data_IF_311091015371
#
_entry.id   IF_311091015371
#
_cell.length_a   1.000
_cell.length_b   1.000
_cell.length_c   1.000
_cell.angle_alpha   90.00
_cell.angle_beta   90.00
_cell.angle_gamma   90.00
#
_symmetry.space_group_name_H-M   'P 1'
#
loop_
_entity.id
_entity.type
_entity.pdbx_description
1 polymer ?
#
# COMPACT_ATOMS: atom_id res chain seq x y z
N UNK A 1 -6.65 -26.45 -28.10
CA UNK A 1 -6.73 -25.16 -28.01
C UNK A 1 -6.64 -24.89 -26.09
N UNK A 2 -5.86 -24.63 -25.37
CA UNK A 2 -5.67 -24.70 -24.15
C UNK A 2 -6.27 -23.88 -23.56
N UNK A 3 -6.55 -23.88 -22.18
CA UNK A 3 -7.79 -23.19 -21.64
C UNK A 3 -7.31 -22.16 -21.35
N UNK A 4 -7.72 -20.96 -21.23
CA UNK A 4 -7.18 -19.79 -20.56
C UNK A 4 -7.34 -19.74 -18.80
N UNK A 5 -6.30 -20.20 -18.21
CA UNK A 5 -6.45 -20.00 -16.61
C UNK A 5 -7.40 -19.24 -16.46
N UNK A 6 -7.98 -19.57 -14.70
CA UNK A 6 -8.90 -18.57 -14.86
C UNK A 6 -7.81 -17.99 -13.29
N UNK A 7 -8.63 -16.64 -12.41
CA UNK A 7 -7.96 -15.80 -11.88
C UNK A 7 -7.05 -16.20 -10.69
N UNK A 8 -8.03 -17.56 -9.98
CA UNK A 8 -7.69 -18.47 -9.12
C UNK A 8 -6.64 -19.24 -9.03
N UNK A 9 -6.65 -19.97 -10.59
CA UNK A 9 -5.31 -20.61 -11.02
C UNK A 9 -4.14 -19.49 -11.40
N UNK A 10 -4.12 -18.35 -11.72
CA UNK A 10 -2.64 -17.54 -11.65
C UNK A 10 -2.78 -17.13 -10.48
N UNK A 11 -3.51 -16.97 -9.28
CA UNK A 11 -2.68 -16.44 -8.03
C UNK A 11 -2.59 -17.46 -6.80
N UNK A 12 -2.88 -19.14 -7.47
CA UNK A 12 -3.02 -20.04 -6.34
C UNK A 12 -1.28 -20.52 -5.86
N UNK A 13 -0.70 -20.00 -6.87
CA UNK A 13 0.46 -20.29 -6.20
C UNK A 13 1.13 -19.29 -5.65
N UNK A 14 1.23 -18.10 -5.94
CA UNK A 14 1.59 -17.03 -4.90
C UNK A 14 0.89 -17.36 -3.61
N UNK A 15 -0.71 -17.18 -3.12
CA UNK A 15 -0.97 -17.85 -2.01
C UNK A 15 -0.46 -19.18 -1.40
N UNK A 16 0.01 -19.79 -2.03
CA UNK A 16 0.74 -20.98 -1.66
C UNK A 16 1.90 -20.55 -0.95
N UNK A 17 2.49 -19.89 -1.62
CA UNK A 17 3.54 -19.48 -1.21
C UNK A 17 4.20 -18.44 0.30
N UNK A 18 3.09 -17.65 0.30
CA UNK A 18 2.57 -16.71 1.67
C UNK A 18 1.23 -17.43 1.92
N UNK A 19 1.17 -18.40 2.99
CA UNK A 19 -0.13 -19.03 3.87
C UNK A 19 -0.27 -17.62 4.48
N UNK A 20 0.22 -16.52 5.30
CA UNK A 20 0.25 -15.98 6.40
C UNK A 20 -0.41 -14.39 5.92
N UNK A 21 -0.61 -14.57 4.20
CA UNK A 21 -1.45 -12.97 3.68
C UNK A 21 -2.89 -13.64 2.95
N UNK A 22 -3.06 -14.59 3.30
CA UNK A 22 -4.67 -15.20 3.31
C UNK A 22 -5.43 -14.51 3.85
N UNK A 23 -4.91 -14.24 5.27
CA UNK A 23 -5.76 -13.75 6.18
C UNK A 23 -5.27 -12.72 6.79
N UNK A 24 -4.03 -11.95 6.14
CA UNK A 24 -3.66 -10.65 6.48
C UNK A 24 -4.64 -9.56 6.66
N UNK A 25 -4.64 -8.99 7.56
CA UNK A 25 -5.52 -7.67 8.13
C UNK A 25 -4.19 -6.77 7.93
N UNK A 26 -4.01 -5.60 7.21
CA UNK A 26 -2.81 -4.31 7.95
C UNK A 26 -3.23 -4.44 9.65
N UNK A 27 -2.45 -4.75 10.23
CA UNK A 27 -2.66 -3.81 11.84
C UNK A 27 -3.53 -2.99 11.95
N UNK A 28 -4.47 -2.58 13.06
CA UNK A 28 -4.96 -1.31 12.78
C UNK A 28 -3.92 -0.11 13.26
N UNK A 29 -2.74 0.07 14.13
CA UNK A 29 -2.20 0.67 14.22
C UNK A 29 -1.85 1.40 13.33
N UNK A 30 -2.08 2.93 12.83
CA UNK A 30 -1.92 4.07 12.57
C UNK A 30 0.04 4.15 12.22
N UNK A 31 0.49 3.50 11.20
CA UNK A 31 2.00 3.74 10.71
C UNK A 31 2.24 5.24 11.34
N UNK A 32 3.25 4.89 12.41
CA UNK A 32 3.94 6.06 12.91
C UNK A 32 5.23 6.40 12.08
N UNK A 33 5.33 7.34 11.78
CA UNK A 33 6.39 8.08 10.72
C UNK A 33 7.92 8.00 11.50
N UNK A 34 8.94 7.06 11.05
CA UNK A 34 9.39 7.08 12.50
C UNK A 34 10.80 8.87 12.17
N UNK A 35 10.89 9.45 13.09
CA UNK A 35 12.04 10.60 13.02
C UNK A 35 13.09 10.17 13.40
N UNK A 36 14.15 9.51 12.72
CA UNK A 36 15.76 9.32 13.10
C UNK A 36 16.38 10.36 13.59
N UNK A 37 17.22 10.43 14.55
CA UNK A 37 18.42 11.52 14.87
C UNK A 37 19.69 10.90 14.29
N UNK A 38 20.20 12.00 13.24
CA UNK A 38 22.11 12.08 13.14
C UNK A 38 22.41 12.87 14.02
N UNK A 39 23.64 11.89 14.39
CA UNK A 39 24.75 13.24 14.94
C UNK A 39 25.49 13.78 14.45
N UNK A 40 25.76 14.41 13.45
CA UNK A 40 26.83 15.14 12.65
C UNK A 40 27.25 16.45 12.77
N UNK A 41 28.14 16.97 13.38
CA UNK A 41 28.07 18.48 13.56
C UNK A 41 27.47 18.84 14.41
N UNK A 42 26.16 18.37 15.15
CA UNK A 42 24.89 18.44 15.88
C UNK A 42 24.32 17.46 15.67
N UNK A 43 23.24 17.46 16.84
CA UNK A 43 21.80 16.59 16.16
C UNK A 43 20.82 17.07 15.54
N UNK A 44 20.67 16.43 14.53
CA UNK A 44 19.84 16.49 13.15
C UNK A 44 18.86 15.39 13.32
N UNK A 45 17.09 16.01 13.41
CA UNK A 45 16.29 15.49 13.69
C UNK A 45 15.84 15.13 12.11
N UNK A 46 15.35 14.10 11.51
CA UNK A 46 14.93 13.73 10.17
C UNK A 46 13.41 13.84 10.00
N UNK A 47 13.02 14.68 10.19
CA UNK A 47 11.13 14.62 10.10
C UNK A 47 10.99 14.82 9.10
N UNK A 48 11.85 15.92 8.13
CA UNK A 48 10.99 16.90 6.66
C UNK A 48 9.64 15.93 5.68
N UNK A 49 10.20 14.50 5.80
CA UNK A 49 9.18 13.44 4.98
C UNK A 49 7.73 12.90 5.61
N UNK A 50 8.42 13.21 7.11
CA UNK A 50 7.31 12.76 8.40
C UNK A 50 5.93 13.98 7.93
N UNK A 51 6.72 14.87 8.33
CA UNK A 51 5.80 16.00 8.33
C UNK A 51 4.69 16.54 7.09
N UNK A 52 5.77 16.16 6.18
CA UNK A 52 4.95 16.70 4.75
C UNK A 52 3.64 15.36 4.39
N UNK A 53 4.01 13.98 5.26
CA UNK A 53 3.05 12.60 4.78
C UNK A 53 2.19 13.38 6.11
N UNK A 54 2.50 13.68 6.99
CA UNK A 54 1.15 13.65 8.32
C UNK A 54 0.45 14.40 8.39
N UNK A 55 0.73 15.86 7.73
CA UNK A 55 0.04 17.18 7.72
C UNK A 55 -1.32 16.92 6.13
N UNK A 56 -0.72 16.17 5.18
CA UNK A 56 -1.22 15.87 3.97
C UNK A 56 -1.74 14.28 4.30
N UNK A 57 -1.86 13.51 5.62
CA UNK A 57 -2.64 11.88 5.55
C UNK A 57 -3.89 11.95 4.54
N UNK A 58 -4.64 13.03 5.36
CA UNK A 58 -6.06 12.66 4.82
C UNK A 58 -6.53 12.69 3.29
N UNK A 59 -5.52 13.90 2.78
CA UNK A 59 -5.56 14.11 1.34
C UNK A 59 -5.08 12.93 0.62
N UNK A 60 -3.86 12.83 1.00
CA UNK A 60 -3.08 11.66 0.15
C UNK A 60 -4.04 10.06 0.13
N UNK A 61 -5.06 9.56 1.08
CA UNK A 61 -5.93 8.89 1.37
C UNK A 61 -6.51 8.68 0.47
N UNK A 62 -7.59 9.95 0.73
CA UNK A 62 -8.68 10.38 -0.41
C UNK A 62 -8.19 10.04 -1.94
N UNK A 63 -6.90 11.29 -2.56
CA UNK A 63 -6.54 10.88 -3.47
C UNK A 63 -6.48 9.49 -4.16
N UNK A 64 -5.32 8.42 -3.54
CA UNK A 64 -5.30 6.68 -3.91
C UNK A 64 -6.74 6.28 -3.80
N UNK A 65 -7.62 6.83 -2.99
CA UNK A 65 -9.23 5.97 -3.22
C UNK A 65 -9.89 6.02 -4.27
N UNK A 66 -9.43 7.71 -4.83
CA UNK A 66 -10.31 7.94 -5.99
C UNK A 66 -9.77 6.88 -7.29
N UNK A 67 -8.51 7.25 -6.90
CA UNK A 67 -7.43 6.52 -8.03
C UNK A 67 -8.01 5.36 -7.92
N UNK A 68 -7.41 4.63 -7.10
CA UNK A 68 -7.88 3.02 -7.62
C UNK A 68 -9.77 2.31 -7.75
N UNK A 69 -10.47 3.31 -7.18
CA UNK A 69 -11.86 3.59 -7.49
C UNK A 69 -12.09 3.74 -8.97
N UNK A 70 -11.10 4.67 -9.40
CA UNK A 70 -11.46 4.92 -10.84
C UNK A 70 -10.83 4.01 -11.72
N UNK A 71 -9.68 3.42 -11.54
CA UNK A 71 -9.26 2.08 -12.23
C UNK A 71 -9.79 0.59 -11.92
N UNK A 72 -10.39 0.28 -11.21
CA UNK A 72 -11.41 -0.76 -10.35
C UNK A 72 -12.86 -0.55 -12.11
N UNK A 73 -12.96 0.60 -11.88
CA UNK A 73 -14.94 1.13 -12.76
C UNK A 73 -14.01 0.91 -13.76
N UNK A 74 -12.92 1.45 -14.50
CA UNK A 74 -12.48 1.13 -15.78
C UNK A 74 -12.36 0.08 -16.54
N UNK A 75 -11.77 -0.96 -15.27
CA UNK A 75 -11.63 -2.54 -15.42
C UNK A 75 -12.93 -3.08 -15.57
N UNK A 76 -13.72 -3.19 -14.91
CA UNK A 76 -15.08 -3.72 -14.86
C UNK A 76 -16.00 -2.94 -16.46
N UNK A 77 -16.15 -1.69 -16.69
CA UNK A 77 -16.48 -1.26 -17.98
C UNK A 77 -15.84 -1.44 -19.21
N UNK A 78 -14.70 -2.34 -19.19
CA UNK A 78 -13.68 -2.57 -20.42
C UNK A 78 -13.80 -4.31 -20.53
N UNK A 79 -15.26 -4.86 -19.93
CA UNK A 79 -15.51 -5.82 -19.96
C UNK A 79 -16.74 -5.94 -20.96
#
# INVERSE_FOLDING_TARGET
MEAIPTAQQIVQPILDMLPDLRGYKPSSHAGECPRPTIELYGTHVLDAHCTLIDDNKAIIQAAMLLAWALIALFIVLSA
#
